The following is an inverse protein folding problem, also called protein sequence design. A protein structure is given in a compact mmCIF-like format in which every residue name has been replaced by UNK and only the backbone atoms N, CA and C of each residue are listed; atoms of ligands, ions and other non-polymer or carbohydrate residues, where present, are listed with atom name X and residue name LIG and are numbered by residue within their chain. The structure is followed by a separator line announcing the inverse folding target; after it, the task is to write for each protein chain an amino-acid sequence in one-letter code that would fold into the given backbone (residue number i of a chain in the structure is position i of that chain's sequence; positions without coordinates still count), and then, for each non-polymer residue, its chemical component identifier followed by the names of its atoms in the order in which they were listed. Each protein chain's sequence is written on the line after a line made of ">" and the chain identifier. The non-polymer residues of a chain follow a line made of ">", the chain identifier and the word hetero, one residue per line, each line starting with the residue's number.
data_IF_203654546862
#
_entry.id   IF_203654546862
#
_cell.length_a   1.000
_cell.length_b   1.000
_cell.length_c   1.000
_cell.angle_alpha   90.00
_cell.angle_beta   90.00
_cell.angle_gamma   90.00
#
_symmetry.space_group_name_H-M   'P 1'
#
loop_
_entity.id
_entity.type
_entity.pdbx_description
1 polymer ?
#
# COMPACT_ATOMS: atom_id res chain seq x y z
N UNK A 1 3.95 -3.73 13.25
CA UNK A 1 3.63 -4.26 11.96
C UNK A 1 4.96 -5.07 11.12
N UNK A 2 4.79 -6.04 10.43
CA UNK A 2 6.11 -6.26 9.64
C UNK A 2 5.63 -5.96 8.38
N UNK A 3 6.52 -5.35 7.49
CA UNK A 3 6.47 -5.07 6.37
C UNK A 3 5.37 -6.53 5.90
N UNK A 4 6.30 -7.81 5.51
CA UNK A 4 5.10 -8.63 5.37
C UNK A 4 3.47 -8.23 5.72
N UNK A 5 3.45 -8.38 6.91
CA UNK A 5 1.79 -7.91 7.71
C UNK A 5 1.06 -6.53 7.04
N UNK A 6 1.86 -5.99 6.43
CA UNK A 6 1.55 -4.76 5.55
C UNK A 6 1.26 -5.19 4.54
N UNK A 7 1.67 -5.72 3.47
CA UNK A 7 1.47 -6.59 2.47
C UNK A 7 0.32 -7.05 2.28
N UNK A 8 0.52 -8.41 3.18
CA UNK A 8 -0.51 -9.16 3.31
C UNK A 8 -2.11 -8.18 3.57
N UNK A 9 -2.28 -7.57 4.13
CA UNK A 9 -3.37 -6.23 4.65
C UNK A 9 -3.84 -5.46 3.54
N UNK A 10 -2.92 -5.13 2.29
CA UNK A 10 -3.27 -4.59 1.26
C UNK A 10 -3.59 -5.69 0.22
N UNK A 11 -3.35 -6.68 0.43
CA UNK A 11 -4.01 -7.64 -0.23
C UNK A 11 -5.13 -8.56 0.07
N UNK A 12 -5.51 -8.45 1.49
CA UNK A 12 -6.95 -8.51 1.57
C UNK A 12 -8.32 -7.72 1.80
N UNK A 13 -7.85 -6.31 2.43
CA UNK A 13 -8.40 -5.26 2.04
C UNK A 13 -9.04 -5.03 0.83
N UNK A 14 -7.48 -4.97 -0.06
CA UNK A 14 -7.96 -5.20 -1.82
C UNK A 14 -9.08 -6.12 -2.31
N UNK A 15 -9.40 -7.28 -1.38
CA UNK A 15 -8.88 -8.30 -2.18
C UNK A 15 -8.32 -8.73 -3.42
N UNK A 16 -7.29 -8.89 -3.34
CA UNK A 16 -6.03 -9.12 -4.42
C UNK A 16 -6.42 -10.50 -4.46
N UNK A 17 -6.29 -11.55 -3.95
CA UNK A 17 -6.18 -13.18 -3.73
C UNK A 17 -6.48 -13.92 -4.93
N UNK A 18 -5.34 -14.06 -5.40
CA UNK A 18 -5.19 -14.87 -6.29
C UNK A 18 -4.93 -14.19 -7.64
N UNK A 19 -5.70 -12.78 -7.69
CA UNK A 19 -5.09 -11.69 -8.71
C UNK A 19 -3.79 -10.98 -9.03
N UNK A 20 -3.58 -10.46 -7.86
CA UNK A 20 -1.49 -9.71 -7.41
C UNK A 20 -0.93 -10.31 -6.54
N UNK A 21 -0.17 -10.68 -6.27
CA UNK A 21 0.74 -11.49 -4.91
C UNK A 21 1.34 -10.16 -4.59
N UNK A 22 1.24 -9.41 -3.65
CA UNK A 22 1.55 -7.99 -2.56
C UNK A 22 3.29 -8.63 -2.32
N UNK A 23 4.28 -7.47 -2.79
CA UNK A 23 5.63 -7.25 -2.24
C UNK A 23 6.30 -6.11 -2.32
N UNK A 24 7.25 -5.75 -1.70
CA UNK A 24 8.22 -4.62 -2.25
C UNK A 24 8.20 -4.34 -3.99
N UNK A 25 7.86 -4.93 -4.80
CA UNK A 25 8.33 -4.85 -5.94
C UNK A 25 7.20 -4.42 -6.87
N UNK A 26 5.57 -5.08 -5.63
CA UNK A 26 4.59 -4.56 -6.67
C UNK A 26 4.19 -3.22 -7.40
N UNK A 27 3.84 -3.45 -8.17
CA UNK A 27 3.56 -1.95 -9.12
C UNK A 27 2.25 -1.36 -8.35
N UNK A 28 2.34 -0.11 -7.85
CA UNK A 28 1.17 1.05 -7.30
C UNK A 28 0.31 1.10 -8.35
N UNK A 29 0.46 1.17 -9.55
CA UNK A 29 -0.44 1.50 -10.91
C UNK A 29 -1.52 -0.15 -10.80
N UNK A 30 -1.10 -1.29 -10.62
CA UNK A 30 -1.53 -2.31 -10.95
C UNK A 30 -2.30 -2.74 -9.72
N UNK A 31 -2.10 -2.10 -8.56
CA UNK A 31 -2.92 -2.17 -7.43
C UNK A 31 -4.44 -1.19 -7.87
N UNK A 32 -4.22 -0.39 -8.14
CA UNK A 32 -4.86 0.55 -8.47
C UNK A 32 -5.86 0.76 -9.55
N UNK A 33 -5.37 -0.24 -10.27
CA UNK A 33 -6.19 -0.47 -11.54
C UNK A 33 -7.54 -1.63 -11.41
N UNK A 34 -6.99 -2.26 -10.57
CA UNK A 34 -7.71 -3.66 -10.00
C UNK A 34 -9.11 -3.15 -9.30
N UNK A 35 -8.75 -1.58 -8.03
CA UNK A 35 -10.39 -1.52 -7.58
C UNK A 35 -10.10 -0.10 -7.60
N UNK A 36 -11.06 0.79 -8.31
CA UNK A 36 -11.42 2.02 -8.23
C UNK A 36 -11.50 2.86 -6.94
N UNK A 37 -11.45 1.94 -5.77
CA UNK A 37 -11.27 2.02 -3.97
C UNK A 37 -10.22 1.90 -3.51
N UNK A 38 -9.34 1.27 -4.27
CA UNK A 38 -7.74 0.99 -4.03
C UNK A 38 -6.85 2.38 -3.20
N UNK A 39 -6.93 3.09 -3.95
CA UNK A 39 -6.38 4.51 -3.33
C UNK A 39 -6.84 4.78 -1.76
N UNK A 40 -8.19 5.28 -1.80
CA UNK A 40 -9.10 5.52 -1.05
C UNK A 40 -8.80 4.20 0.61
N UNK A 41 -8.73 3.09 -0.02
CA UNK A 41 -8.67 1.73 1.38
C UNK A 41 -6.92 1.89 1.52
N UNK A 42 -5.80 2.36 0.51
CA UNK A 42 -4.02 2.54 1.25
C UNK A 42 -4.41 3.73 1.59
N UNK A 43 -4.90 5.09 1.44
CA UNK A 43 -5.17 5.97 2.10
C UNK A 43 -5.23 5.77 3.55
N UNK A 44 -6.34 5.05 3.97
CA UNK A 44 -7.15 5.08 5.28
C UNK A 44 -6.05 3.99 5.87
N UNK A 45 -5.33 2.90 5.28
CA UNK A 45 -4.91 1.61 5.81
C UNK A 45 -3.47 2.62 6.20
N UNK A 46 -2.66 3.59 5.86
CA UNK A 46 -1.32 4.12 6.29
C UNK A 46 -1.90 5.01 7.15
N UNK A 47 -3.00 5.61 7.02
CA UNK A 47 -3.19 6.80 8.47
C UNK A 47 -3.43 6.07 9.75
N UNK A 48 -4.67 4.94 9.43
CA UNK A 48 -4.79 4.26 10.54
C UNK A 48 -3.67 3.69 11.43
N UNK A 49 -3.03 2.68 10.32
CA UNK A 49 -1.69 2.24 10.96
C UNK A 49 -0.71 2.47 11.59
N UNK A 50 -0.05 3.82 11.25
CA UNK A 50 1.58 4.73 11.00
C UNK A 50 1.12 6.03 11.45
N UNK A 51 -0.08 6.51 11.49
CA UNK A 51 -0.52 8.03 11.48
C UNK A 51 -0.13 8.98 10.18
N UNK A 52 0.61 8.76 9.32
CA UNK A 52 1.10 8.86 7.84
C UNK A 52 -0.17 9.58 7.21
N UNK A 53 -0.37 10.81 6.75
CA UNK A 53 -1.08 11.42 5.67
C UNK A 53 -0.41 11.13 4.51
N UNK A 54 -0.55 10.34 3.79
CA UNK A 54 -0.70 10.67 1.94
C UNK A 54 -1.99 10.97 1.19
N UNK A 55 -2.04 11.58 0.72
CA UNK A 55 -3.22 12.33 -0.24
C UNK A 55 -2.85 11.62 -1.93
N UNK A 56 -4.17 11.38 -2.55
CA UNK A 56 -4.26 10.82 -3.52
C UNK A 56 -3.06 11.23 -4.80
N UNK A 57 -2.98 12.96 -5.09
CA UNK A 57 -1.65 13.00 -5.46
C UNK A 57 -0.28 12.34 -5.10
N UNK A 58 0.04 12.14 -4.06
CA UNK A 58 1.12 11.58 -4.12
C UNK A 58 1.19 10.41 -4.50
N UNK A 59 0.61 9.72 -5.53
CA UNK A 59 0.35 8.07 -5.60
C UNK A 59 1.11 7.99 -7.08
N UNK A 60 0.66 9.49 -7.23
CA UNK A 60 1.54 10.06 -8.97
C UNK A 60 3.04 9.25 -8.67
N UNK A 61 3.58 9.68 -7.61
CA UNK A 61 5.19 9.66 -7.17
C UNK A 61 5.54 8.32 -6.89
N UNK A 62 4.70 7.35 -6.52
CA UNK A 62 4.92 5.71 -5.86
C UNK A 62 4.58 4.78 -7.12
N UNK A 63 6.10 4.29 -7.35
CA UNK A 63 5.79 3.05 -8.79
C UNK A 63 5.75 1.95 -8.22
N UNK A 64 6.24 1.53 -6.63
CA UNK A 64 6.16 0.49 -6.27
C UNK A 64 5.39 0.50 -4.26
N UNK A 65 5.41 -0.96 -3.72
CA UNK A 65 4.94 -0.90 -2.19
C UNK A 65 5.95 -0.50 -1.66
N UNK A 66 7.14 -0.26 -2.06
CA UNK A 66 8.39 -0.26 -1.63
C UNK A 66 8.45 1.34 -1.20
N UNK A 67 8.23 1.75 -2.08
CA UNK A 67 8.13 3.48 -2.37
C UNK A 67 7.17 3.96 -1.16
N UNK A 68 6.03 3.42 -0.78
CA UNK A 68 5.27 3.36 -0.01
C UNK A 68 5.61 3.53 1.45
N UNK A 69 6.32 2.02 1.33
CA UNK A 69 6.92 1.56 2.94
C UNK A 69 7.99 2.85 3.26
N UNK A 70 9.11 3.17 2.04
CA UNK A 70 9.64 4.77 2.30
C UNK A 70 8.92 5.67 2.74
N UNK A 71 7.88 5.82 3.06
CA UNK A 71 7.36 6.88 2.65
C UNK A 71 6.68 7.21 4.05
N UNK A 72 6.49 5.79 4.89
CA UNK A 72 6.25 5.51 5.87
C UNK A 72 7.20 5.37 6.72
N UNK A 73 8.80 5.16 6.40
CA UNK A 73 9.44 5.09 6.85
C UNK A 73 9.71 3.82 7.45
N UNK A 74 10.66 2.89 7.04
CA UNK A 74 11.02 1.54 7.16
C UNK A 74 10.86 1.21 8.88
N UNK A 75 11.71 2.45 9.90
CA UNK A 75 11.49 2.07 11.57
C UNK A 75 10.42 2.74 11.51
N UNK A 76 9.58 2.61 11.33
CA UNK A 76 7.90 2.18 11.59
C UNK A 76 7.33 0.67 11.52
N UNK A 77 8.11 -0.25 10.87
CA UNK A 77 7.57 -1.79 10.60
C UNK A 77 9.24 -2.40 11.46
N UNK A 78 8.26 -3.26 12.01
CA UNK A 78 9.10 -4.40 13.21
C UNK A 78 9.94 -5.26 12.53
#
# INVERSE_FOLDING_TARGET
>A
MTKEDFFNQVEELLELEGELETNDDTSIEDILEIDSLAHITLISLIKDSFGVEIKAEDFSQFDTLKDIVSKIGESNFA
#
